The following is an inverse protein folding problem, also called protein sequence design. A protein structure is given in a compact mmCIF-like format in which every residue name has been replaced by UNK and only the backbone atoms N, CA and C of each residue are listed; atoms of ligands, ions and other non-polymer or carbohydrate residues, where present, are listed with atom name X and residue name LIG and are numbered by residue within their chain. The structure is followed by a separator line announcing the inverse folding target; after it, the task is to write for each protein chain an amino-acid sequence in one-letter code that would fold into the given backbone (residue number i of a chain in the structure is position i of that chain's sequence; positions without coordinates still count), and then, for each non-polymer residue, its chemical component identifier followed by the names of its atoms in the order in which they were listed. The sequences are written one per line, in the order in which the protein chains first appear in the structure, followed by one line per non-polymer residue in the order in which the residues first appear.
data_IF_822711237203
#
_entry.id   IF_822711237203
#
_cell.length_a   1.000
_cell.length_b   1.000
_cell.length_c   1.000
_cell.angle_alpha   90.00
_cell.angle_beta   90.00
_cell.angle_gamma   90.00
#
_symmetry.space_group_name_H-M   'P 1'
#
loop_
_entity.id
_entity.type
_entity.pdbx_description
1 polymer ?
#
# COMPACT_ATOMS: atom_id res chain seq x y z
N UNK A 1 20.56 1.81 -23.38
CA UNK A 1 19.72 2.24 -24.83
C UNK A 1 18.50 2.11 -24.58
N UNK A 2 17.32 2.82 -24.66
CA UNK A 2 17.08 4.19 -24.31
C UNK A 2 15.74 4.10 -24.02
N UNK A 3 14.98 4.22 -22.97
CA UNK A 3 14.02 5.03 -22.89
C UNK A 3 13.65 5.45 -21.28
N UNK A 4 13.87 6.46 -20.77
CA UNK A 4 13.28 6.91 -19.69
C UNK A 4 12.40 7.82 -20.13
N UNK A 5 11.04 7.30 -19.91
CA UNK A 5 9.83 7.90 -19.59
C UNK A 5 9.58 8.17 -18.24
N UNK A 6 9.88 9.58 -17.77
CA UNK A 6 9.21 10.33 -16.43
C UNK A 6 8.33 11.04 -17.22
N UNK A 7 6.92 10.39 -16.83
CA UNK A 7 5.53 11.31 -16.65
C UNK A 7 5.40 11.89 -15.46
N UNK A 8 6.40 12.57 -14.87
CA UNK A 8 6.39 13.60 -14.40
C UNK A 8 4.76 14.56 -14.16
N UNK A 9 3.80 14.30 -13.17
CA UNK A 9 3.05 15.23 -12.69
C UNK A 9 1.66 15.38 -12.77
N UNK A 10 1.15 14.24 -14.06
CA UNK A 10 0.04 14.29 -15.07
C UNK A 10 -1.52 13.63 -13.96
N UNK A 11 -0.89 12.90 -12.70
CA UNK A 11 -1.89 12.19 -12.10
C UNK A 11 -2.30 13.68 -10.43
N UNK A 12 -1.41 13.92 -9.92
CA UNK A 12 -1.32 15.09 -8.98
C UNK A 12 -2.26 15.72 -9.43
N UNK A 13 -2.27 16.76 -10.83
CA UNK A 13 -2.94 17.64 -10.77
C UNK A 13 -4.52 17.30 -11.40
N UNK A 14 -5.21 16.11 -10.95
CA UNK A 14 -6.44 15.78 -11.38
C UNK A 14 -7.20 17.41 -10.41
N UNK A 15 -6.75 17.83 -9.24
CA UNK A 15 -7.60 18.12 -8.30
C UNK A 15 -6.87 19.39 -7.48
N UNK A 16 -6.08 20.03 -8.31
CA UNK A 16 -4.85 21.29 -7.46
C UNK A 16 -5.25 22.30 -9.24
N UNK A 17 -5.65 23.19 -9.23
CA UNK A 17 -5.55 24.82 -10.08
C UNK A 17 -4.67 24.63 -11.19
N UNK A 18 -4.60 24.15 -12.14
CA UNK A 18 -3.91 24.42 -13.37
C UNK A 18 -4.88 24.81 -14.74
N UNK A 19 -4.27 25.78 -15.37
CA UNK A 19 -4.96 26.26 -16.64
C UNK A 19 -5.26 25.47 -17.49
N UNK A 20 -6.41 26.00 -18.39
CA UNK A 20 -7.10 25.11 -19.42
C UNK A 20 -6.10 24.18 -20.01
N UNK A 21 -6.69 22.69 -19.31
CA UNK A 21 -6.27 21.42 -19.95
C UNK A 21 -6.68 21.31 -21.30
N UNK A 22 -5.51 21.41 -22.02
CA UNK A 22 -6.06 21.13 -23.60
C UNK A 22 -6.61 19.79 -23.61
N UNK A 23 -8.17 19.70 -24.51
CA UNK A 23 -9.56 18.63 -24.75
C UNK A 23 -8.70 17.61 -25.10
N UNK A 24 -7.84 17.35 -25.90
CA UNK A 24 -6.58 16.48 -26.53
C UNK A 24 -6.24 15.68 -25.52
N UNK A 25 -5.56 16.65 -24.62
CA UNK A 25 -4.54 16.14 -23.33
C UNK A 25 -5.15 15.00 -22.75
N UNK A 26 -6.61 15.46 -22.87
CA UNK A 26 -7.51 15.03 -21.57
C UNK A 26 -8.04 13.52 -22.01
N UNK A 27 -8.18 13.88 -23.82
CA UNK A 27 -8.21 12.22 -24.44
C UNK A 27 -7.57 11.12 -24.50
N UNK A 28 -6.19 11.69 -24.86
CA UNK A 28 -4.58 10.80 -24.40
C UNK A 28 -4.61 10.48 -23.25
N UNK A 29 -5.00 10.79 -22.19
CA UNK A 29 -4.53 10.33 -20.78
C UNK A 29 -5.77 9.11 -20.66
N UNK A 30 -6.95 9.56 -21.15
CA UNK A 30 -8.05 8.55 -21.12
C UNK A 30 -7.98 7.49 -21.47
N UNK A 31 -7.17 7.90 -23.15
CA UNK A 31 -6.88 6.03 -23.56
C UNK A 31 -5.76 5.62 -23.20
N UNK A 32 -4.72 6.17 -22.45
CA UNK A 32 -3.73 5.35 -21.83
C UNK A 32 -4.13 4.57 -20.89
N UNK A 33 -5.35 5.75 -19.38
CA UNK A 33 -5.48 4.74 -18.37
C UNK A 33 -6.56 3.14 -18.73
N UNK A 34 -6.97 3.66 -20.30
CA UNK A 34 -8.22 2.21 -20.83
C UNK A 34 -6.87 1.14 -21.70
N UNK A 35 -6.07 1.46 -21.62
CA UNK A 35 -5.20 0.93 -22.22
C UNK A 35 -4.51 -0.51 -21.69
N UNK A 36 -5.16 -1.39 -21.72
CA UNK A 36 -4.87 -3.50 -21.12
C UNK A 36 -3.33 -3.38 -20.68
N UNK A 37 -2.62 -2.90 -21.70
CA UNK A 37 -1.48 -3.20 -21.86
C UNK A 37 -0.12 -2.80 -21.02
N UNK A 38 -0.64 -1.41 -20.55
CA UNK A 38 -0.13 -0.11 -19.45
C UNK A 38 -0.52 -0.53 -18.06
N UNK A 39 0.61 -0.29 -17.38
CA UNK A 39 0.57 -0.09 -15.93
C UNK A 39 0.57 1.44 -15.64
N UNK A 40 -0.05 2.13 -14.55
CA UNK A 40 -0.13 3.54 -14.47
C UNK A 40 0.41 3.72 -12.97
N UNK A 41 1.49 3.61 -12.26
CA UNK A 41 1.99 3.63 -11.12
C UNK A 41 2.48 4.90 -10.23
N UNK A 42 3.03 4.91 -9.19
CA UNK A 42 3.89 6.28 -8.54
C UNK A 42 5.14 5.66 -8.16
N UNK A 43 5.82 6.30 -8.79
CA UNK A 43 7.32 6.40 -8.84
C UNK A 43 7.46 5.79 -7.34
N UNK A 44 8.41 5.18 -6.65
CA UNK A 44 9.08 5.55 -5.56
C UNK A 44 9.49 6.41 -4.53
N UNK A 45 10.18 6.93 -5.09
CA UNK A 45 10.53 8.76 -4.57
C UNK A 45 10.73 9.41 -6.41
N UNK A 46 10.36 10.64 -5.35
CA UNK A 46 10.49 11.61 -6.56
C UNK A 46 9.46 12.18 -7.05
N UNK A 47 7.84 11.67 -6.60
CA UNK A 47 6.84 12.55 -6.72
C UNK A 47 5.93 11.70 -8.51
N UNK A 48 6.98 11.34 -8.74
CA UNK A 48 6.45 11.16 -10.76
C UNK A 48 5.50 9.88 -11.08
N UNK A 49 5.00 9.80 -11.63
CA UNK A 49 3.96 8.73 -12.17
C UNK A 49 4.80 8.06 -13.33
N UNK A 50 4.53 6.86 -13.18
CA UNK A 50 5.42 6.28 -14.45
C UNK A 50 4.51 5.29 -15.13
N UNK A 51 4.20 5.24 -16.86
CA UNK A 51 3.53 4.36 -17.49
C UNK A 51 4.35 3.29 -17.67
N UNK A 52 4.65 2.09 -17.31
CA UNK A 52 5.04 0.98 -17.68
C UNK A 52 4.19 -0.31 -18.44
N UNK A 53 4.95 -1.15 -19.41
CA UNK A 53 4.55 -2.11 -20.02
C UNK A 53 4.02 -2.92 -18.75
N UNK A 54 2.86 -3.79 -19.18
CA UNK A 54 2.00 -4.33 -18.39
C UNK A 54 2.98 -6.18 -17.80
N UNK A 55 3.80 -6.70 -19.14
CA UNK A 55 3.94 -7.64 -19.17
C UNK A 55 5.34 -7.76 -18.29
N UNK A 56 6.11 -6.72 -18.51
CA UNK A 56 7.38 -6.33 -17.67
C UNK A 56 7.03 -5.70 -16.24
N UNK A 57 5.96 -5.24 -16.04
CA UNK A 57 6.01 -5.02 -14.76
C UNK A 57 5.71 -6.65 -14.26
N UNK A 58 4.43 -7.49 -14.72
CA UNK A 58 4.24 -8.66 -13.63
C UNK A 58 5.68 -9.51 -13.67
N UNK A 59 6.00 -9.60 -14.65
CA UNK A 59 7.20 -10.52 -14.82
C UNK A 59 8.31 -10.11 -13.74
N UNK A 60 8.87 -8.55 -13.50
CA UNK A 60 9.47 -7.96 -12.26
C UNK A 60 9.16 -8.46 -10.99
N UNK A 61 7.60 -8.22 -11.13
CA UNK A 61 7.05 -7.74 -9.46
C UNK A 61 6.84 -9.92 -9.51
N UNK A 62 6.97 -10.84 -9.87
CA UNK A 62 7.10 -12.31 -9.68
C UNK A 62 8.33 -12.97 -9.54
N UNK A 63 9.32 -11.94 -10.47
CA UNK A 63 10.93 -12.46 -10.17
C UNK A 63 11.01 -11.39 -8.47
N UNK A 64 10.48 -10.93 -7.83
CA UNK A 64 10.68 -10.33 -6.80
C UNK A 64 9.68 -11.15 -5.18
N UNK A 65 8.29 -11.69 -6.15
CA UNK A 65 8.07 -12.89 -5.10
C UNK A 65 8.54 -14.11 -5.72
N UNK A 66 9.17 -14.44 -6.29
CA UNK A 66 10.43 -16.03 -6.26
C UNK A 66 11.31 -15.93 -5.26
N UNK A 67 11.94 -14.88 -4.30
CA UNK A 67 12.74 -15.00 -3.59
C UNK A 67 11.76 -16.14 -2.62
N UNK A 68 12.64 -17.29 -2.75
CA UNK A 68 12.39 -18.50 -1.64
C UNK A 68 12.93 -18.06 -0.34
N UNK A 69 13.97 -17.45 0.02
CA UNK A 69 14.52 -16.99 1.23
C UNK A 69 13.44 -16.12 2.28
N UNK A 70 12.91 -15.03 1.49
CA UNK A 70 11.79 -14.14 2.16
C UNK A 70 10.32 -14.47 2.34
N UNK A 71 10.25 -15.13 0.98
CA UNK A 71 8.73 -15.79 0.74
C UNK A 71 8.09 -17.08 0.68
N UNK A 72 7.25 -17.71 0.75
CA UNK A 72 6.77 -18.81 1.11
C UNK A 72 5.94 -18.55 0.54
N UNK A 73 5.54 -20.36 -0.55
CA UNK A 73 4.05 -20.20 -1.11
C UNK A 73 3.23 -20.63 0.10
N UNK A 74 1.64 -20.25 0.35
CA UNK A 74 0.86 -20.36 0.94
C UNK A 74 -0.23 -21.43 0.94
N UNK A 75 -0.50 -22.18 1.04
CA UNK A 75 -1.17 -23.87 0.91
C UNK A 75 -3.15 -23.42 0.91
N UNK A 76 -3.29 -22.38 1.70
CA UNK A 76 -4.67 -22.32 1.77
C UNK A 76 -5.08 -20.77 2.03
N UNK A 77 -5.83 -19.74 2.14
CA UNK A 77 -6.20 -18.61 2.29
C UNK A 77 -6.03 -18.31 3.49
N UNK A 78 -4.99 -17.79 4.64
CA UNK A 78 -5.41 -17.75 6.13
C UNK A 78 -5.96 -16.08 6.61
N UNK A 79 -6.44 -15.83 5.48
CA UNK A 79 -7.25 -14.53 5.82
C UNK A 79 -8.72 -14.83 6.54
N UNK A 80 -9.71 -15.57 6.79
CA UNK A 80 -10.28 -16.07 7.53
C UNK A 80 -10.13 -16.66 8.70
N UNK A 81 -8.76 -16.96 8.89
CA UNK A 81 -8.49 -17.42 10.00
C UNK A 81 -8.19 -16.29 11.45
N UNK A 82 -7.20 -15.05 10.38
CA UNK A 82 -6.72 -13.94 10.87
C UNK A 82 -7.90 -12.75 11.25
N UNK A 83 -9.01 -12.87 10.17
CA UNK A 83 -10.20 -12.64 10.88
C UNK A 83 -11.01 -12.64 12.16
N UNK A 84 -11.29 -14.13 12.44
CA UNK A 84 -11.37 -14.81 13.59
C UNK A 84 -10.52 -14.29 14.62
N UNK A 85 -9.41 -14.28 15.08
CA UNK A 85 -8.56 -14.10 15.71
C UNK A 85 -8.52 -12.42 16.39
N UNK A 86 -8.91 -11.96 15.17
CA UNK A 86 -9.08 -10.45 15.53
C UNK A 86 -10.10 -9.76 16.01
N UNK A 87 -10.65 -10.54 15.99
CA UNK A 87 -12.43 -10.08 15.94
C UNK A 87 -12.65 -11.01 17.71
N UNK A 88 -12.03 -12.47 17.83
CA UNK A 88 -11.77 -13.03 18.95
C UNK A 88 -11.08 -11.52 20.57
N UNK A 89 -10.16 -11.41 19.96
CA UNK A 89 -9.42 -10.52 20.73
C UNK A 89 -10.05 -9.11 21.10
N UNK A 90 -11.14 -8.58 19.95
CA UNK A 90 -11.54 -7.67 19.80
C UNK A 90 -12.97 -7.51 20.83
N UNK A 91 -13.10 -9.02 20.61
CA UNK A 91 -14.37 -9.17 21.90
C UNK A 91 -13.96 -9.66 23.34
N UNK A 92 -12.76 -9.98 23.63
CA UNK A 92 -11.99 -9.75 24.58
C UNK A 92 -11.68 -8.73 25.54
N UNK A 93 -11.17 -7.54 24.95
CA UNK A 93 -10.94 -6.27 25.09
C UNK A 93 -12.05 -5.54 24.89
N UNK A 94 -13.44 -5.74 25.04
CA UNK A 94 -14.68 -5.25 24.70
C UNK A 94 -14.84 -6.38 26.33
N UNK A 95 -15.19 -7.03 26.39
CA UNK A 95 -15.51 -7.76 27.51
C UNK A 95 -15.03 -7.36 29.48
N UNK A 96 -14.06 -6.77 28.65
CA UNK A 96 -12.49 -6.28 29.48
C UNK A 96 -12.86 -4.81 30.14
N UNK A 97 -14.11 -4.34 29.38
CA UNK A 97 -14.01 -2.70 29.42
C UNK A 97 -12.38 -1.93 29.02
N UNK A 98 -12.29 -2.64 27.97
CA UNK A 98 -10.54 -1.93 27.71
C UNK A 98 -11.09 -0.61 26.90
N UNK A 99 -12.56 -0.55 26.45
CA UNK A 99 -12.44 0.44 24.83
C UNK A 99 -13.53 1.24 26.09
N UNK A 100 -13.34 2.44 25.54
CA UNK A 100 -13.77 3.86 25.47
C UNK A 100 -14.97 4.09 25.38
N UNK A 101 -15.96 4.85 25.11
CA UNK A 101 -17.24 5.25 24.25
C UNK A 101 -16.81 5.11 23.30
N UNK A 102 -17.55 4.78 22.52
CA UNK A 102 -17.96 4.99 21.05
C UNK A 102 -16.19 4.17 20.11
N UNK A 103 -15.25 3.54 20.81
CA UNK A 103 -13.90 3.19 20.05
C UNK A 103 -14.30 1.64 19.56
N UNK A 104 -15.07 0.83 20.61
CA UNK A 104 -15.67 -0.64 19.99
C UNK A 104 -15.74 -0.17 18.34
N UNK A 105 -16.62 0.67 17.89
CA UNK A 105 -16.91 0.55 16.67
C UNK A 105 -16.14 1.12 15.63
N UNK A 106 -14.94 1.51 16.21
CA UNK A 106 -13.81 2.00 15.23
C UNK A 106 -12.97 1.14 14.99
N UNK A 107 -12.81 0.59 15.93
CA UNK A 107 -11.69 -1.13 15.86
C UNK A 107 -12.35 -2.34 15.46
N UNK A 108 -13.67 -2.35 15.69
CA UNK A 108 -14.87 -3.19 14.88
C UNK A 108 -14.56 -3.40 13.52
N UNK A 109 -14.33 -4.81 12.75
CA UNK A 109 -14.07 -4.95 11.29
C UNK A 109 -15.12 -4.67 10.57
N UNK A 110 -15.48 -4.26 9.68
CA UNK A 110 -16.55 -3.82 9.10
C UNK A 110 -16.75 -4.46 8.11
N UNK A 111 -15.57 -4.28 6.85
CA UNK A 111 -15.04 -4.96 5.52
C UNK A 111 -14.08 -5.17 5.38
N UNK A 112 -13.74 -6.82 5.11
CA UNK A 112 -12.11 -7.40 5.27
C UNK A 112 -11.70 -7.62 3.84
N UNK A 113 -10.62 -7.08 3.83
CA UNK A 113 -9.96 -7.50 2.62
C UNK A 113 -8.63 -8.09 3.04
N UNK A 114 -7.86 -8.47 2.27
CA UNK A 114 -6.49 -9.30 2.95
C UNK A 114 -5.47 -8.44 2.01
N UNK A 115 -4.42 -8.25 2.96
CA UNK A 115 -3.47 -7.22 2.40
C UNK A 115 -3.08 -7.35 1.33
N UNK A 116 -3.01 -5.78 0.37
CA UNK A 116 -2.75 -6.09 -1.33
C UNK A 116 -1.25 -5.75 -1.23
N UNK A 117 -0.95 -6.33 -2.58
CA UNK A 117 0.69 -6.82 -2.74
C UNK A 117 0.49 -5.64 -3.74
N UNK A 118 1.72 -5.22 -3.97
CA UNK A 118 1.92 -3.85 -5.49
C UNK A 118 3.43 -3.75 -5.14
N UNK A 119 3.79 -3.41 -6.53
CA UNK A 119 4.92 -2.92 -6.45
C UNK A 119 5.57 -1.55 -6.94
N UNK A 120 6.59 -0.72 -6.91
CA UNK A 120 6.46 0.53 -7.04
C UNK A 120 8.04 0.96 -7.44
N UNK A 121 8.12 1.24 -8.95
CA UNK A 121 9.34 1.64 -9.63
C UNK A 121 10.35 2.88 -8.91
N UNK A 122 11.37 1.92 -8.70
CA UNK A 122 12.79 2.99 -8.14
C UNK A 122 13.58 3.81 -9.73
N UNK A 123 12.81 4.97 -10.45
CA UNK A 123 13.08 5.17 -11.04
C UNK A 123 14.68 5.92 -11.32
N UNK A 124 15.20 6.31 -10.09
CA UNK A 124 16.41 6.89 -9.58
C UNK A 124 17.03 5.99 -9.80
N UNK A 125 16.92 4.23 -9.33
CA UNK A 125 18.30 3.60 -10.12
C UNK A 125 18.41 2.87 -11.32
N UNK A 126 19.44 2.26 -11.37
CA UNK A 126 19.76 1.91 -12.37
C UNK A 126 19.07 0.62 -12.84
N UNK A 127 18.53 0.69 -14.15
CA UNK A 127 17.34 -0.82 -14.38
C UNK A 127 16.10 -0.49 -14.20
N UNK A 128 15.71 0.32 -12.86
CA UNK A 128 14.39 0.88 -12.47
C UNK A 128 13.99 -0.25 -11.88
N UNK A 129 14.45 -0.73 -11.09
CA UNK A 129 13.95 -2.04 -9.98
C UNK A 129 12.79 -1.39 -9.01
N UNK A 130 11.96 -2.62 -8.75
CA UNK A 130 10.51 -2.42 -8.13
C UNK A 130 10.93 -2.67 -6.59
N UNK A 131 10.09 -1.85 -5.95
CA UNK A 131 10.26 -1.74 -3.90
C UNK A 131 9.07 -2.38 -4.31
N UNK A 132 8.84 -4.01 -3.70
CA UNK A 132 7.65 -4.47 -2.86
C UNK A 132 7.00 -3.78 -2.06
N UNK A 133 5.40 -3.79 -1.86
CA UNK A 133 4.57 -2.86 -0.97
C UNK A 133 3.64 -4.00 -0.92
N UNK A 134 3.15 -4.11 0.82
CA UNK A 134 2.40 -4.87 1.53
C UNK A 134 1.34 -3.66 1.99
N UNK A 135 -0.09 -3.62 1.66
CA UNK A 135 -0.83 -2.35 2.07
C UNK A 135 -1.81 -3.16 2.47
N UNK A 136 -2.07 -2.79 3.88
CA UNK A 136 -2.43 -3.59 5.07
C UNK A 136 -3.45 -2.71 5.61
N UNK A 137 -3.89 -1.68 4.48
CA UNK A 137 -5.20 -1.02 4.42
C UNK A 137 -6.51 -1.56 4.23
N UNK A 138 -7.45 -1.64 5.23
CA UNK A 138 -8.61 -2.27 5.22
C UNK A 138 -8.39 -3.86 5.89
N UNK A 139 -7.41 -4.38 5.86
CA UNK A 139 -7.22 -5.52 6.68
C UNK A 139 -7.76 -5.89 7.81
N UNK A 140 -7.96 -7.42 8.37
CA UNK A 140 -8.62 -7.36 9.09
C UNK A 140 -8.02 -7.03 11.03
N UNK A 141 -6.63 -6.70 10.69
CA UNK A 141 -5.87 -6.03 12.18
C UNK A 141 -5.67 -4.46 11.75
N UNK A 142 -5.76 -3.93 10.54
CA UNK A 142 -5.64 -2.83 10.34
C UNK A 142 -6.11 -1.59 11.40
N UNK A 143 -7.75 -1.72 11.59
CA UNK A 143 -7.86 -1.03 13.02
C UNK A 143 -7.78 -0.75 13.92
N UNK A 144 -7.74 -1.85 14.83
CA UNK A 144 -7.00 -2.54 15.76
C UNK A 144 -5.74 -1.88 16.04
N UNK A 145 -4.73 -2.30 15.20
CA UNK A 145 -3.12 -1.71 14.90
C UNK A 145 -3.10 -0.36 15.15
N UNK A 146 -4.11 0.44 14.59
CA UNK A 146 -4.13 1.78 13.93
C UNK A 146 -4.61 2.32 15.60
N UNK A 147 -5.47 1.69 16.42
CA UNK A 147 -5.81 2.31 17.31
C UNK A 147 -5.25 2.29 18.57
N UNK A 148 -4.14 0.80 18.27
CA UNK A 148 -3.18 1.07 19.42
C UNK A 148 -2.00 1.83 19.41
N UNK A 149 -1.82 1.91 18.16
CA UNK A 149 -0.47 3.13 17.59
C UNK A 149 -1.29 4.12 18.34
N UNK A 150 -2.53 4.67 18.26
CA UNK A 150 -2.77 6.12 18.47
C UNK A 150 -2.73 6.21 20.03
N UNK A 151 -2.93 4.99 20.61
CA UNK A 151 -2.40 5.30 22.02
C UNK A 151 -1.11 5.45 22.61
N UNK A 152 -0.48 4.52 21.73
CA UNK A 152 0.68 4.30 22.45
C UNK A 152 2.04 5.03 21.55
N UNK A 153 1.66 6.04 20.29
CA UNK A 153 2.25 7.11 19.91
C UNK A 153 2.47 8.40 20.69
N UNK A 154 1.60 8.86 21.55
CA UNK A 154 2.01 9.77 22.88
C UNK A 154 3.37 9.07 23.89
N UNK A 155 3.44 8.07 24.25
CA UNK A 155 3.98 7.60 25.32
C UNK A 155 5.29 7.54 24.71
N UNK A 156 5.21 6.98 23.63
CA UNK A 156 6.53 6.82 22.82
C UNK A 156 7.24 8.00 22.41
N UNK A 157 6.71 8.51 22.09
CA UNK A 157 7.19 10.52 22.24
C UNK A 157 7.73 10.98 23.32
N UNK A 158 7.46 10.64 24.93
CA UNK A 158 7.37 11.05 25.96
C UNK A 158 8.92 10.11 26.07
N UNK A 159 9.08 9.11 25.45
CA UNK A 159 10.81 8.73 25.94
C UNK A 159 11.47 9.04 25.00
N UNK A 160 12.05 10.05 24.61
CA UNK A 160 13.00 10.93 23.81
C UNK A 160 14.16 9.29 23.36
N UNK A 161 13.28 8.91 22.41
CA UNK A 161 14.62 8.19 21.40
C UNK A 161 13.76 7.50 20.11
N UNK A 162 14.38 8.20 19.02
CA UNK A 162 13.77 7.75 17.74
C UNK A 162 13.48 6.05 17.76
N UNK A 163 12.64 5.50 17.74
CA UNK A 163 12.11 4.36 17.05
C UNK A 163 11.39 4.36 16.14
N UNK A 164 12.73 4.29 14.82
CA UNK A 164 11.73 3.75 13.31
C UNK A 164 10.91 2.31 13.91
N UNK A 165 9.80 2.41 13.54
CA UNK A 165 9.64 0.74 13.09
C UNK A 165 9.48 0.02 11.76
N UNK A 166 10.82 -0.41 11.64
CA UNK A 166 11.32 -1.26 10.87
C UNK A 166 10.71 -2.42 11.33
N UNK A 167 9.44 -2.51 10.37
CA UNK A 167 9.00 -3.92 10.07
C UNK A 167 10.21 -4.90 9.31
N UNK A 168 11.35 -4.93 9.56
CA UNK A 168 12.17 -6.37 9.59
C UNK A 168 11.24 -7.01 9.29
N UNK A 169 11.28 -7.01 8.24
CA UNK A 169 10.18 -9.15 8.05
C UNK A 169 11.69 -9.68 7.94
N UNK A 170 11.04 -10.57 8.81
CA UNK A 170 11.69 -12.63 8.72
C UNK A 170 11.43 -12.66 7.51
#
# INVERSE_FOLDING_TARGET
NSVRMKCTGLFSAMNRDFGSTNVDELKVLKRLCKDPDIVILKADKGGATVAMNKLDYVAKTMELLGDTSTYRILQKDPTKSIINKAVIKILDFKRQDKFCVGEYGRVYPRVLVPPRFYSLPKVHKEGNPLRPIVSNIGSPSYALAKYLCDIISPLVDLCLSTIYFVFQGV
#
